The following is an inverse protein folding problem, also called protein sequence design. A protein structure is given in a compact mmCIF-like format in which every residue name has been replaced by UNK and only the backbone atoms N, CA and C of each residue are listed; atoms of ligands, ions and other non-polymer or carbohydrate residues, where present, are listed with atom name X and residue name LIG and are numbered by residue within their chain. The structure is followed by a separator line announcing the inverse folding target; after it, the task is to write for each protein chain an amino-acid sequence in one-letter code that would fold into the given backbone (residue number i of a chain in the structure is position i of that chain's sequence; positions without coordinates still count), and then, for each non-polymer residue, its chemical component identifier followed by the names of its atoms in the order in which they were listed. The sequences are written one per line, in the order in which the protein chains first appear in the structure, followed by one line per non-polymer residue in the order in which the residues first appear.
data_IF_775332751381
#
_entry.id   IF_775332751381
#
_cell.length_a   1.000
_cell.length_b   1.000
_cell.length_c   1.000
_cell.angle_alpha   90.00
_cell.angle_beta   90.00
_cell.angle_gamma   90.00
#
_symmetry.space_group_name_H-M   'P 1'
#
loop_
_entity.id
_entity.type
_entity.pdbx_description
1 polymer ?
#
# COMPACT_ATOMS: atom_id res chain seq x y z
N UNK A 1 -28.73 1.85 12.64
CA UNK A 1 -27.94 0.77 12.23
C UNK A 1 -27.15 1.59 11.35
N UNK A 2 -25.81 1.34 11.07
CA UNK A 2 -25.39 1.86 9.61
C UNK A 2 -25.18 1.03 8.22
N UNK A 3 -24.99 1.20 7.28
CA UNK A 3 -24.99 0.33 6.25
C UNK A 3 -24.25 -1.00 6.11
N UNK A 4 -23.08 -0.53 6.97
CA UNK A 4 -21.81 -2.51 7.44
C UNK A 4 -22.46 -2.74 8.38
N UNK A 5 -23.42 -2.28 8.93
CA UNK A 5 -24.55 -3.72 10.31
C UNK A 5 -25.65 -4.38 9.60
N UNK A 6 -26.18 -3.22 8.90
CA UNK A 6 -26.91 -4.07 7.85
C UNK A 6 -26.58 -5.31 7.13
N UNK A 7 -25.43 -5.01 6.24
CA UNK A 7 -24.70 -6.11 5.41
C UNK A 7 -24.72 -6.89 6.34
N UNK A 8 -23.68 -6.88 7.37
CA UNK A 8 -22.99 -7.76 8.11
C UNK A 8 -24.67 -8.55 8.73
N UNK A 9 -25.76 -8.21 9.07
CA UNK A 9 -27.22 -8.53 9.40
C UNK A 9 -27.42 -10.08 8.52
N UNK A 10 -27.46 -9.27 7.49
CA UNK A 10 -27.58 -10.45 6.01
C UNK A 10 -26.72 -11.67 5.78
N UNK A 11 -25.96 -11.35 6.00
CA UNK A 11 -24.27 -11.90 5.54
C UNK A 11 -23.52 -12.30 6.87
N UNK A 12 -23.67 -12.78 8.13
CA UNK A 12 -22.82 -12.95 9.13
C UNK A 12 -21.64 -14.19 9.19
N UNK A 13 -21.58 -14.84 7.57
CA UNK A 13 -20.63 -15.45 7.45
C UNK A 13 -19.29 -13.81 7.33
N UNK A 14 -19.77 -13.03 6.64
CA UNK A 14 -18.78 -12.56 6.70
C UNK A 14 -18.29 -11.42 7.99
N UNK A 15 -18.76 -11.53 9.21
CA UNK A 15 -17.73 -11.41 10.36
C UNK A 15 -17.02 -11.89 10.41
N UNK A 16 -15.89 -10.77 11.00
CA UNK A 16 -14.71 -11.58 11.02
C UNK A 16 -14.50 -11.34 13.06
N UNK A 17 -13.72 -11.81 13.91
CA UNK A 17 -12.79 -11.74 15.06
C UNK A 17 -11.71 -11.07 14.36
N UNK A 18 -11.78 -9.55 14.71
CA UNK A 18 -10.55 -8.73 13.94
C UNK A 18 -9.70 -8.87 14.72
N UNK A 19 -9.82 -9.38 15.96
CA UNK A 19 -8.55 -9.03 17.03
C UNK A 19 -7.69 -11.04 16.16
N UNK A 20 -8.44 -11.74 16.50
CA UNK A 20 -8.07 -12.77 15.87
C UNK A 20 -7.38 -12.65 14.72
N UNK A 21 -8.20 -12.50 13.56
CA UNK A 21 -8.06 -12.17 12.36
C UNK A 21 -6.43 -11.55 11.74
N UNK A 22 -6.40 -10.44 12.91
CA UNK A 22 -4.63 -9.55 12.50
C UNK A 22 -3.73 -10.35 13.81
N UNK A 23 -4.40 -10.98 14.60
CA UNK A 23 -3.10 -12.13 14.69
C UNK A 23 -2.48 -12.77 14.28
N UNK A 24 -3.80 -13.93 13.32
CA UNK A 24 -3.15 -15.00 12.28
C UNK A 24 -2.55 -14.38 10.99
N UNK A 25 -2.60 -13.12 10.86
CA UNK A 25 -2.45 -12.35 9.45
C UNK A 25 -0.63 -11.57 10.12
N UNK A 26 -0.69 -11.62 10.99
CA UNK A 26 0.54 -10.84 11.72
C UNK A 26 1.86 -11.68 11.63
N UNK A 27 1.39 -13.24 12.15
CA UNK A 27 2.26 -14.43 12.53
C UNK A 27 2.16 -14.94 10.99
N UNK A 28 1.40 -15.19 10.26
CA UNK A 28 1.47 -15.43 9.03
C UNK A 28 2.32 -14.69 7.77
N UNK A 29 2.85 -13.13 8.03
CA UNK A 29 3.51 -12.15 7.32
C UNK A 29 4.86 -12.36 8.18
N UNK A 30 5.03 -12.94 9.19
CA UNK A 30 6.02 -12.79 10.09
C UNK A 30 6.85 -14.42 9.48
N UNK A 31 6.18 -15.22 9.73
CA UNK A 31 6.63 -16.56 9.04
C UNK A 31 7.17 -16.95 8.01
N UNK A 32 6.60 -16.13 6.57
CA UNK A 32 6.66 -16.02 5.25
C UNK A 32 7.63 -15.51 4.69
N UNK A 33 7.96 -14.12 5.98
CA UNK A 33 9.54 -13.21 5.09
C UNK A 33 10.59 -13.55 6.07
N UNK A 34 10.58 -14.19 7.29
CA UNK A 34 11.47 -14.83 7.71
C UNK A 34 11.63 -16.51 6.90
N UNK A 35 11.22 -16.88 6.07
CA UNK A 35 11.30 -18.29 5.23
C UNK A 35 12.86 -17.87 4.32
N UNK A 36 12.49 -15.86 3.82
CA UNK A 36 13.51 -15.81 3.06
C UNK A 36 14.89 -15.30 3.37
N UNK A 37 14.93 -14.83 4.75
CA UNK A 37 16.17 -15.13 5.36
C UNK A 37 16.21 -13.13 5.78
N UNK A 38 15.25 -12.76 5.35
CA UNK A 38 14.83 -11.11 5.44
C UNK A 38 14.66 -11.08 6.75
N UNK A 39 14.42 -9.71 7.03
CA UNK A 39 14.33 -9.10 8.45
C UNK A 39 13.11 -7.65 8.20
N UNK A 40 13.05 -7.14 7.19
CA UNK A 40 12.78 -6.07 6.76
C UNK A 40 11.73 -5.99 5.44
N UNK A 41 10.85 -5.36 5.42
CA UNK A 41 9.31 -5.52 4.18
C UNK A 41 9.34 -3.83 3.52
N UNK A 42 9.21 -3.78 2.36
CA UNK A 42 9.14 -2.50 1.66
C UNK A 42 8.10 -3.01 1.06
N UNK A 43 6.70 -1.49 1.29
CA UNK A 43 5.35 -1.48 0.40
C UNK A 43 5.18 0.23 0.07
N UNK A 44 4.31 -0.10 -0.83
CA UNK A 44 3.66 1.09 -1.51
C UNK A 44 2.59 1.67 -0.56
N UNK A 45 2.84 3.09 -0.56
CA UNK A 45 1.60 3.52 0.38
C UNK A 45 0.96 4.15 -0.34
N UNK A 46 -0.78 3.97 -0.86
CA UNK A 46 -1.28 4.71 -2.28
C UNK A 46 -2.43 5.80 -1.24
N UNK A 47 -2.39 5.61 -0.07
CA UNK A 47 -3.54 6.50 0.79
C UNK A 47 -4.94 5.93 0.36
N UNK A 48 -5.18 4.42 -0.27
CA UNK A 48 -6.34 4.05 -0.16
C UNK A 48 -6.20 3.06 1.15
N UNK A 49 -7.27 2.26 1.49
CA UNK A 49 -7.59 1.27 2.49
C UNK A 49 -6.60 0.67 3.02
N UNK A 50 -6.81 -0.06 1.51
CA UNK A 50 -5.81 -1.85 1.53
C UNK A 50 -4.74 -1.22 1.69
N UNK A 51 -3.51 -0.60 1.32
CA UNK A 51 -2.41 -0.05 1.59
C UNK A 51 -2.10 0.35 2.76
N UNK A 52 -3.59 0.97 2.98
CA UNK A 52 -2.95 1.57 5.15
C UNK A 52 -3.22 0.17 5.85
N UNK A 53 -3.79 -0.42 5.49
CA UNK A 53 -4.09 -1.94 6.46
C UNK A 53 -2.56 -2.74 6.24
N UNK A 54 -2.18 -2.97 4.88
CA UNK A 54 -1.14 -3.30 4.97
C UNK A 54 -0.12 -3.32 5.59
N UNK A 55 0.02 -1.47 5.54
CA UNK A 55 0.87 -0.90 6.69
C UNK A 55 1.12 -1.43 8.11
N UNK A 56 -0.32 -1.28 8.47
CA UNK A 56 -0.52 -1.33 10.16
C UNK A 56 -0.25 -2.82 10.31
N UNK A 57 -0.20 -4.09 9.74
CA UNK A 57 -0.21 -5.24 9.52
C UNK A 57 1.60 -5.47 9.52
N UNK A 58 2.43 -4.79 8.55
CA UNK A 58 3.71 -4.73 8.44
C UNK A 58 4.53 -4.59 9.90
N UNK A 59 3.88 -3.51 10.08
CA UNK A 59 4.57 -2.98 11.19
C UNK A 59 4.28 -3.16 12.81
N UNK A 60 2.99 -3.84 13.02
CA UNK A 60 3.16 -4.97 13.96
C UNK A 60 3.71 -6.37 14.18
N UNK A 61 3.65 -6.79 12.55
CA UNK A 61 4.58 -8.21 12.40
C UNK A 61 6.27 -7.70 12.61
N UNK A 62 6.80 -6.73 11.93
CA UNK A 62 8.22 -6.50 12.00
C UNK A 62 8.98 -5.22 12.74
N UNK A 63 7.86 -4.62 13.51
CA UNK A 63 8.34 -3.25 14.25
C UNK A 63 8.12 -2.38 13.17
N UNK A 64 7.78 -0.48 13.59
CA UNK A 64 8.40 0.00 13.00
C UNK A 64 9.27 0.11 12.41
N UNK A 65 10.69 -0.12 13.02
CA UNK A 65 11.95 0.04 12.31
C UNK A 65 12.13 -1.09 11.26
N UNK A 66 11.21 -2.34 11.38
CA UNK A 66 11.45 -3.59 10.16
C UNK A 66 10.61 -2.95 8.66
N UNK A 67 10.08 -1.61 8.44
CA UNK A 67 8.81 -0.93 7.79
C UNK A 67 9.52 -0.22 6.87
N UNK A 68 9.76 -0.43 5.62
CA UNK A 68 9.80 1.00 4.67
C UNK A 68 8.53 1.43 3.74
N UNK A 69 7.88 2.58 4.01
CA UNK A 69 6.78 3.12 3.31
C UNK A 69 7.15 3.53 2.19
N UNK A 70 6.51 3.28 0.62
CA UNK A 70 7.28 4.22 -0.25
C UNK A 70 5.41 5.19 -0.70
N UNK A 71 6.14 6.06 -0.99
CA UNK A 71 4.79 7.12 -1.60
C UNK A 71 4.95 7.30 -2.64
N UNK A 72 4.41 7.02 -3.57
CA UNK A 72 4.65 7.06 -5.31
C UNK A 72 3.71 8.26 -5.72
N UNK A 73 3.44 8.89 -5.84
CA UNK A 73 2.72 10.15 -6.54
C UNK A 73 2.70 9.87 -8.14
N UNK A 74 2.00 10.36 -8.42
CA UNK A 74 2.07 11.14 -9.72
C UNK A 74 1.44 12.54 -9.66
N UNK A 75 1.50 13.11 -10.89
CA UNK A 75 1.10 14.44 -10.79
C UNK A 75 -0.35 14.83 -10.74
N UNK A 76 -0.86 14.03 -11.72
CA UNK A 76 -2.67 13.85 -11.89
C UNK A 76 -3.41 12.60 -10.70
N UNK A 77 -2.59 11.84 -9.96
CA UNK A 77 -3.00 11.72 -8.24
C UNK A 77 -4.08 12.62 -7.29
N UNK A 78 -4.98 11.97 -6.79
CA UNK A 78 -5.75 13.37 -6.06
C UNK A 78 -4.46 13.72 -5.00
N UNK A 79 -4.37 14.71 -4.86
CA UNK A 79 -3.86 15.42 -3.54
C UNK A 79 -4.25 14.57 -2.15
N UNK A 80 -5.69 14.28 -1.80
CA UNK A 80 -5.87 13.44 -0.93
C UNK A 80 -5.48 12.72 -0.61
N UNK A 81 -4.79 11.68 -1.29
CA UNK A 81 -4.56 10.33 -1.52
C UNK A 81 -3.06 10.60 -0.94
N UNK A 82 -1.93 11.24 -1.53
CA UNK A 82 -0.74 11.50 -0.99
C UNK A 82 -0.94 12.00 0.55
N UNK A 83 -1.75 12.80 0.90
CA UNK A 83 -1.78 13.63 2.51
C UNK A 83 -2.22 12.77 3.19
N UNK A 84 -3.50 11.41 2.69
CA UNK A 84 -3.43 9.93 3.56
C UNK A 84 -2.70 9.02 3.62
N UNK A 85 -2.22 8.96 2.83
CA UNK A 85 -0.69 8.21 2.63
C UNK A 85 0.55 8.43 3.56
N UNK A 86 0.30 10.02 3.76
CA UNK A 86 1.68 10.60 4.77
C UNK A 86 0.91 10.63 6.12
N UNK A 87 -0.20 10.66 6.15
CA UNK A 87 -0.62 10.71 7.57
C UNK A 87 -1.26 9.30 8.22
N UNK A 88 -1.48 8.12 7.33
CA UNK A 88 -1.04 6.45 7.78
C UNK A 88 0.29 6.34 8.06
N UNK A 89 1.47 6.52 7.08
CA UNK A 89 3.01 6.56 7.64
C UNK A 89 2.86 7.53 8.99
N UNK A 90 2.80 8.73 9.25
CA UNK A 90 2.81 9.38 10.61
C UNK A 90 1.99 8.58 11.93
N UNK A 91 1.01 7.69 11.76
CA UNK A 91 0.30 7.20 12.87
C UNK A 91 0.90 6.03 12.89
N UNK A 92 1.46 5.23 12.49
CA UNK A 92 2.20 3.99 12.38
C UNK A 92 3.25 4.41 12.95
N UNK A 93 4.04 5.34 12.37
CA UNK A 93 5.50 5.71 13.14
C UNK A 93 6.63 5.20 12.23
N UNK A 94 6.41 4.47 10.74
CA UNK A 94 7.79 4.25 10.24
C UNK A 94 8.34 5.02 9.38
N UNK A 95 9.64 4.59 9.33
CA UNK A 95 10.68 5.36 7.90
C UNK A 95 9.54 5.45 6.62
N UNK A 96 10.06 6.62 6.10
CA UNK A 96 9.11 6.70 4.58
C UNK A 96 10.30 7.06 3.51
N UNK A 97 9.82 6.91 2.39
CA UNK A 97 10.48 8.10 0.89
C UNK A 97 8.86 8.37 0.23
N UNK A 98 9.18 9.57 -0.63
CA UNK A 98 8.44 10.03 -1.53
C UNK A 98 8.98 9.63 -2.82
N UNK A 99 8.81 9.10 -4.04
CA UNK A 99 9.13 8.80 -5.26
C UNK A 99 8.56 9.12 -6.14
N UNK A 100 8.76 10.41 -6.44
CA UNK A 100 7.88 11.17 -7.83
C UNK A 100 8.00 10.96 -9.15
N UNK A 101 7.15 9.66 -9.68
CA UNK A 101 6.74 8.80 -10.59
C UNK A 101 7.03 9.57 -12.35
N UNK A 102 6.05 10.82 -11.62
CA UNK A 102 5.89 12.04 -12.88
C UNK A 102 7.16 11.85 -14.30
N UNK A 103 8.40 12.40 -13.86
CA UNK A 103 9.00 12.39 -14.38
C UNK A 103 9.05 11.34 -16.05
N UNK A 104 9.98 9.94 -15.20
CA UNK A 104 9.28 8.53 -15.93
C UNK A 104 7.92 8.51 -16.39
N UNK A 105 7.06 8.16 -16.02
CA UNK A 105 6.04 8.15 -16.95
C UNK A 105 5.60 9.21 -17.92
N UNK A 106 6.04 10.46 -17.72
CA UNK A 106 5.82 11.33 -19.16
C UNK A 106 6.86 10.88 -20.40
N UNK A 107 8.13 10.57 -19.31
CA UNK A 107 9.32 10.75 -20.59
C UNK A 107 9.04 9.15 -21.31
N UNK A 108 8.26 8.55 -20.60
CA UNK A 108 7.83 7.57 -21.52
C UNK A 108 6.70 7.51 -22.45
N UNK A 109 5.91 8.18 -21.90
CA UNK A 109 4.40 8.36 -22.84
C UNK A 109 4.34 9.95 -24.13
N UNK A 110 5.88 10.46 -23.87
CA UNK A 110 6.19 11.46 -24.97
C UNK A 110 6.16 11.25 -26.54
N UNK A 111 6.50 9.56 -26.33
CA UNK A 111 6.43 8.51 -27.50
C UNK A 111 5.00 7.76 -27.75
N UNK A 112 4.05 8.30 -26.87
CA UNK A 112 2.53 7.63 -27.15
C UNK A 112 1.80 8.70 -26.81
N UNK A 113 1.45 9.70 -27.46
CA UNK A 113 0.56 10.52 -27.24
C UNK A 113 -0.85 10.20 -27.10
N UNK A 114 -1.32 9.33 -27.78
CA UNK A 114 -2.80 8.63 -28.04
C UNK A 114 -2.51 7.32 -26.81
N UNK A 115 -2.08 7.40 -26.22
CA UNK A 115 -2.20 6.33 -24.69
C UNK A 115 -3.60 6.23 -24.29
N UNK A 116 -4.27 5.11 -24.29
CA UNK A 116 -5.28 5.43 -23.42
C UNK A 116 -5.43 5.52 -21.88
N UNK A 117 -5.70 5.91 -21.11
CA UNK A 117 -5.74 5.94 -19.54
C UNK A 117 -5.57 4.58 -18.87
N UNK A 118 -6.67 3.84 -19.37
CA UNK A 118 -5.87 1.89 -19.08
C UNK A 118 -4.20 2.17 -19.38
N UNK A 119 -4.11 1.94 -20.48
CA UNK A 119 -2.25 1.71 -20.70
C UNK A 119 -1.56 2.72 -19.69
N UNK A 120 -1.99 4.20 -19.20
CA UNK A 120 -1.01 4.60 -18.74
C UNK A 120 -0.68 3.79 -17.27
N UNK A 121 -2.23 3.84 -16.78
CA UNK A 121 -2.77 3.69 -15.43
C UNK A 121 -1.45 1.99 -15.11
N UNK A 122 -1.48 1.23 -16.47
CA UNK A 122 -0.76 -0.26 -16.41
C UNK A 122 0.70 -0.03 -16.26
N UNK A 123 0.84 1.24 -16.99
CA UNK A 123 2.70 1.65 -16.70
C UNK A 123 3.19 2.14 -15.29
N UNK A 124 2.32 2.85 -15.00
CA UNK A 124 2.45 3.75 -13.47
C UNK A 124 2.67 2.25 -12.65
N UNK A 125 1.61 1.63 -12.93
CA UNK A 125 1.64 0.61 -11.61
C UNK A 125 2.88 -0.52 -11.65
N UNK A 126 3.34 -0.86 -13.34
CA UNK A 126 4.43 -1.47 -13.46
C UNK A 126 5.98 -0.33 -12.64
N UNK A 127 5.72 1.03 -12.95
CA UNK A 127 7.05 1.96 -12.59
C UNK A 127 7.34 2.12 -11.06
N UNK A 128 5.73 1.60 -10.05
CA UNK A 128 5.93 1.41 -8.88
C UNK A 128 6.52 0.47 -8.53
N UNK A 129 6.07 -0.52 -8.76
CA UNK A 129 6.69 -2.13 -8.75
C UNK A 129 8.00 -1.80 -9.05
N UNK A 130 8.86 -1.57 -9.94
CA UNK A 130 9.69 -1.41 -10.63
C UNK A 130 10.65 -0.79 -9.24
N UNK A 131 9.94 0.49 -8.95
CA UNK A 131 10.98 0.86 -7.87
C UNK A 131 11.24 0.48 -6.19
N UNK A 132 9.91 -0.05 -6.26
CA UNK A 132 9.78 -1.21 -4.92
C UNK A 132 11.17 -2.05 -4.98
N UNK A 133 11.38 -2.56 -6.25
CA UNK A 133 12.36 -3.76 -6.17
C UNK A 133 14.07 -3.13 -6.25
N UNK A 134 13.70 -1.85 -6.38
CA UNK A 134 15.30 -1.35 -6.17
C UNK A 134 15.54 -0.52 -5.02
N UNK A 135 14.83 -0.48 -4.41
CA UNK A 135 14.75 0.19 -2.76
C UNK A 135 15.26 -0.78 -1.78
#
# INVERSE_FOLDING_TARGET
MNPVEEMLAQAPYLRLDAELTVELLTRALREEVEKTGFRKVILGVSGGIDSALALFLCARAFGPEGVLAVCMPYRESSPDSLKDAREAVEVVGVESVTVDITPQIDAYFAGFPDASPLRRGNKMARERMSILYDL
#
